data_IF_030451874725
#
_entry.id   IF_030451874725
#
_cell.length_a   1.000
_cell.length_b   1.000
_cell.length_c   1.000
_cell.angle_alpha   90.00
_cell.angle_beta   90.00
_cell.angle_gamma   90.00
#
_symmetry.space_group_name_H-M   'P 1'
#
loop_
_entity.id
_entity.type
_entity.pdbx_description
1 polymer ?
#
# COMPACT_ATOMS: atom_id res chain seq x y z
N UNK A 1 -18.51 24.81 9.62
CA UNK A 1 -17.10 24.28 10.69
C UNK A 1 -16.78 22.71 10.12
N UNK A 2 -15.57 22.81 10.13
CA UNK A 2 -14.98 21.10 10.07
C UNK A 2 -15.91 20.32 11.74
N UNK A 3 -16.10 19.10 10.95
CA UNK A 3 -16.53 17.91 12.01
C UNK A 3 -14.95 17.29 12.43
N UNK A 4 -14.85 16.70 13.92
CA UNK A 4 -14.20 15.66 14.49
C UNK A 4 -14.76 14.45 14.46
N UNK A 5 -14.23 13.32 14.31
CA UNK A 5 -14.62 11.82 14.37
C UNK A 5 -13.29 11.44 15.22
N UNK A 6 -13.64 9.98 15.75
CA UNK A 6 -12.29 9.32 16.76
C UNK A 6 -12.84 7.97 16.13
N UNK A 7 -11.63 6.98 16.40
CA UNK A 7 -12.11 5.82 15.80
C UNK A 7 -10.72 5.06 16.01
N UNK A 8 -9.93 3.79 15.68
CA UNK A 8 -8.49 3.31 15.67
C UNK A 8 -8.49 2.78 14.04
N UNK A 9 -7.12 2.34 14.42
CA UNK A 9 -6.24 2.15 13.15
C UNK A 9 -6.96 0.40 12.97
N UNK A 10 -7.63 -0.17 11.91
CA UNK A 10 -8.54 -1.33 11.93
C UNK A 10 -7.60 -2.60 11.79
N UNK A 11 -6.41 -1.76 10.39
CA UNK A 11 -6.07 -2.48 9.63
C UNK A 11 -4.71 -1.56 9.11
N UNK A 12 -3.08 -2.46 8.99
CA UNK A 12 -2.53 -1.44 7.82
C UNK A 12 -2.46 -2.48 6.51
N UNK A 13 -1.69 -1.93 5.59
CA UNK A 13 -1.84 -2.48 4.06
C UNK A 13 -2.43 -3.13 3.72
N UNK A 14 -3.53 -2.48 3.46
CA UNK A 14 -5.02 -2.50 2.74
C UNK A 14 -4.71 -2.24 1.02
N UNK A 15 -4.57 -3.42 0.29
CA UNK A 15 -5.00 -2.90 -1.31
C UNK A 15 -6.33 -2.90 -1.30
N UNK A 16 -6.93 -1.83 -1.79
CA UNK A 16 -7.93 -1.78 -1.77
C UNK A 16 -8.42 -1.81 -3.71
N UNK A 17 -7.38 -2.12 -4.59
CA UNK A 17 -7.41 -1.82 -5.95
C UNK A 17 -7.04 -0.81 -6.37
N UNK A 18 -6.92 0.56 -5.68
CA UNK A 18 -6.81 1.58 -6.39
C UNK A 18 -5.65 1.81 -6.96
N UNK A 19 -4.69 1.50 -7.70
CA UNK A 19 -3.43 1.81 -8.17
C UNK A 19 -2.26 0.98 -6.84
N UNK A 20 -0.90 1.03 -6.95
CA UNK A 20 -0.23 -0.18 -6.43
C UNK A 20 0.03 0.87 -4.87
N UNK A 21 -0.80 1.25 -4.54
CA UNK A 21 -0.96 1.87 -2.97
C UNK A 21 -1.90 0.85 -2.28
N UNK A 22 -0.96 0.85 -0.58
CA UNK A 22 -1.60 0.66 0.27
C UNK A 22 -2.04 1.50 1.02
N UNK A 23 -3.24 1.09 2.20
CA UNK A 23 -3.71 2.08 2.48
C UNK A 23 -3.75 1.74 4.12
N UNK A 24 -3.68 2.66 5.43
CA UNK A 24 -4.48 2.50 6.99
C UNK A 24 -6.29 2.47 6.54
N UNK A 25 -6.60 0.75 7.24
CA UNK A 25 -8.34 1.20 7.34
C UNK A 25 -8.24 1.70 8.50
N UNK A 26 -9.14 2.48 8.75
CA UNK A 26 -9.69 3.24 10.27
C UNK A 26 -11.42 3.17 10.20
N UNK A 27 -11.68 2.73 11.67
CA UNK A 27 -13.19 3.00 11.15
C UNK A 27 -13.84 4.18 11.97
N UNK A 28 -12.88 5.06 11.96
CA UNK A 28 -13.52 6.52 12.23
C UNK A 28 -14.17 7.05 11.28
N UNK A 29 -15.69 8.05 11.16
CA UNK A 29 -16.07 8.08 10.76
C UNK A 29 -15.61 9.52 9.36
N UNK A 30 -15.89 8.36 8.24
CA UNK A 30 -15.49 9.41 7.09
C UNK A 30 -16.44 9.43 6.12
N UNK A 31 -16.76 10.58 5.76
CA UNK A 31 -17.72 10.66 4.98
C UNK A 31 -17.32 11.51 3.36
N UNK A 32 -17.84 11.78 2.23
CA UNK A 32 -17.47 13.46 1.54
C UNK A 32 -17.35 14.13 2.06
N UNK A 33 -16.68 15.04 1.67
CA UNK A 33 -15.81 16.48 2.03
C UNK A 33 -14.68 15.94 3.18
N UNK A 34 -14.77 14.89 3.60
CA UNK A 34 -13.39 14.26 4.80
C UNK A 34 -12.05 14.30 3.82
N UNK A 35 -12.25 13.90 2.61
CA UNK A 35 -10.95 13.34 1.95
C UNK A 35 -9.92 14.50 1.45
N UNK A 36 -8.63 14.21 1.55
CA UNK A 36 -7.64 15.48 2.01
C UNK A 36 -7.61 15.59 3.39
N UNK A 37 -8.08 15.32 4.14
CA UNK A 37 -8.45 16.04 5.75
C UNK A 37 -7.24 14.67 6.26
N UNK A 38 -6.96 15.17 7.57
CA UNK A 38 -5.70 14.37 8.59
C UNK A 38 -6.80 13.64 9.15
N UNK A 39 -5.74 12.48 9.53
CA UNK A 39 -6.27 11.42 10.23
C UNK A 39 -4.96 11.60 11.62
N UNK A 40 -4.98 11.67 12.70
CA UNK A 40 -4.18 12.01 13.91
C UNK A 40 -3.75 10.72 14.98
N UNK A 41 -3.30 10.53 15.76
CA UNK A 41 -3.00 10.22 17.18
C UNK A 41 -3.03 10.95 17.93
N UNK A 42 -3.37 10.32 19.22
CA UNK A 42 -3.53 10.99 20.05
C UNK A 42 -2.34 12.11 20.80
N UNK A 43 -1.48 12.40 20.43
CA UNK A 43 -0.85 13.11 20.50
C UNK A 43 -0.93 14.31 19.46
N UNK A 44 -1.09 14.51 18.79
CA UNK A 44 -1.98 15.10 17.23
C UNK A 44 -1.27 15.16 16.63
N UNK A 45 -0.39 14.33 16.07
CA UNK A 45 0.67 13.86 14.67
C UNK A 45 0.14 13.04 13.69
N UNK A 46 -0.20 13.46 12.53
CA UNK A 46 -0.64 13.04 11.47
C UNK A 46 0.03 11.54 10.80
N UNK A 47 -0.96 10.45 11.17
CA UNK A 47 -0.70 9.36 11.07
C UNK A 47 -0.92 9.41 9.11
N UNK A 48 -2.17 9.69 8.57
CA UNK A 48 -2.01 9.66 7.46
C UNK A 48 -3.44 10.64 6.60
N UNK A 49 -4.14 10.58 5.59
CA UNK A 49 -4.38 11.53 4.91
C UNK A 49 -5.94 10.69 4.70
N UNK A 50 -7.33 11.17 4.49
CA UNK A 50 -8.00 10.20 4.65
C UNK A 50 -8.40 10.34 2.54
N UNK A 51 -8.52 9.41 2.18
CA UNK A 51 -8.65 9.29 0.99
C UNK A 51 -9.73 8.55 0.09
N UNK A 52 -10.21 7.65 0.64
CA UNK A 52 -11.85 6.67 0.25
C UNK A 52 -12.48 5.87 1.28
N UNK A 53 -13.56 5.78 1.15
CA UNK A 53 -14.54 4.76 1.80
C UNK A 53 -14.62 3.54 1.29
N UNK A 54 -15.19 2.18 1.83
CA UNK A 54 -15.79 1.19 1.47
C UNK A 54 -17.68 1.47 1.58
N UNK A 55 -17.99 1.84 0.40
CA UNK A 55 -19.59 1.85 0.87
C UNK A 55 -20.28 1.36 -0.13
N UNK A 56 -21.28 0.11 0.20
CA UNK A 56 -22.68 0.11 -0.42
C UNK A 56 -23.48 0.81 -0.97
N UNK A 57 -23.75 2.27 -0.08
CA UNK A 57 -25.13 2.82 0.11
C UNK A 57 -24.41 4.24 -0.59
N UNK A 58 -22.68 4.96 -0.65
CA UNK A 58 -22.51 6.12 -0.38
C UNK A 58 -22.02 6.76 0.67
N UNK A 59 -22.76 6.05 1.86
CA UNK A 59 -22.26 6.94 3.50
C UNK A 59 -21.16 5.39 4.08
N UNK A 60 -20.26 6.21 4.84
CA UNK A 60 -19.56 5.28 5.66
C UNK A 60 -20.00 4.26 6.40
N UNK A 61 -19.84 2.81 6.75
CA UNK A 61 -20.24 2.02 7.05
C UNK A 61 -19.07 1.26 8.34
N UNK A 62 -18.63 2.31 8.30
CA UNK A 62 -17.04 1.87 9.56
C UNK A 62 -16.07 1.49 8.75
N UNK A 63 -15.63 1.59 7.72
CA UNK A 63 -14.31 1.73 6.12
C UNK A 63 -14.26 2.64 6.13
N UNK A 64 -12.98 3.39 6.70
CA UNK A 64 -12.13 4.18 5.55
C UNK A 64 -11.35 3.45 5.42
N UNK A 65 -10.36 4.97 4.38
CA UNK A 65 -9.29 4.40 4.02
C UNK A 65 -8.38 5.58 3.55
N UNK A 66 -7.28 5.82 4.51
CA UNK A 66 -6.06 6.77 4.88
C UNK A 66 -4.64 6.42 3.97
N UNK A 67 -4.27 7.69 3.20
CA UNK A 67 -2.88 7.50 2.94
C UNK A 67 -1.82 7.62 3.84
N UNK A 68 -0.89 6.68 4.26
CA UNK A 68 0.24 6.89 5.29
C UNK A 68 1.26 7.87 5.11
N UNK A 69 1.14 8.30 6.68
CA UNK A 69 1.31 9.92 6.41
C UNK A 69 3.46 10.10 6.00
N UNK A 70 4.23 8.43 6.31
CA UNK A 70 4.87 8.17 5.35
C UNK A 70 4.91 8.43 3.82
N UNK A 71 4.58 8.10 3.18
CA UNK A 71 4.13 8.23 1.92
C UNK A 71 3.93 9.44 1.62
N UNK A 72 2.70 10.11 2.23
CA UNK A 72 2.40 11.91 2.14
C UNK A 72 3.79 12.70 1.92
N UNK A 73 4.31 12.52 3.03
CA UNK A 73 5.70 12.84 3.35
C UNK A 73 6.61 12.71 1.98
N UNK A 74 6.48 11.57 1.60
CA UNK A 74 7.69 11.46 0.09
C UNK A 74 6.94 12.05 -0.72
N UNK A 75 5.98 11.95 -0.84
CA UNK A 75 5.24 12.51 -2.23
C UNK A 75 5.39 14.00 -2.41
N UNK A 76 5.10 14.87 -1.26
CA UNK A 76 5.16 16.08 -0.96
C UNK A 76 6.37 16.60 -0.98
N UNK A 77 7.34 15.98 -0.38
CA UNK A 77 8.90 16.32 -0.57
C UNK A 77 9.30 16.51 -1.67
N UNK A 78 8.91 15.18 -2.54
CA UNK A 78 9.05 15.01 -3.61
C UNK A 78 8.49 16.35 -5.05
N UNK A 79 7.50 16.94 -4.67
CA UNK A 79 6.42 17.44 -5.76
C UNK A 79 7.33 18.63 -5.44
N UNK A 80 7.83 19.33 -4.11
CA UNK A 80 7.87 20.85 -3.34
C UNK A 80 9.34 20.69 -4.15
N UNK A 81 10.04 19.63 -4.47
CA UNK A 81 11.82 19.84 -4.85
C UNK A 81 12.08 19.81 -6.34
N UNK A 82 11.55 18.87 -6.88
CA UNK A 82 11.35 18.83 -8.01
C UNK A 82 10.30 18.65 -9.33
N UNK A 83 8.70 18.88 -8.83
CA UNK A 83 7.91 19.53 -9.39
C UNK A 83 6.95 18.34 -10.16
N UNK A 84 7.56 16.90 -10.07
CA UNK A 84 7.39 15.84 -10.11
C UNK A 84 7.40 14.41 -9.28
N UNK A 85 7.00 13.42 -9.42
CA UNK A 85 6.99 12.20 -8.40
C UNK A 85 7.54 11.31 -9.67
N UNK A 86 8.84 10.89 -8.87
CA UNK A 86 9.51 9.59 -9.56
C UNK A 86 9.26 8.37 -8.80
N UNK A 87 8.94 7.60 -9.41
CA UNK A 87 8.14 6.07 -8.91
C UNK A 87 9.34 5.09 -9.48
N UNK A 88 10.20 4.48 -8.10
CA UNK A 88 11.18 3.22 -8.76
C UNK A 88 10.37 2.29 -9.42
N UNK A 89 10.89 1.10 -10.11
CA UNK A 89 10.46 0.70 -11.26
C UNK A 89 11.16 -0.80 -11.57
N UNK A 90 10.32 -1.94 -10.81
CA UNK A 90 11.52 -3.13 -10.65
C UNK A 90 11.83 -3.70 -12.06
N UNK A 91 10.83 -3.59 -12.70
CA UNK A 91 10.86 -4.15 -14.00
C UNK A 91 9.90 -6.10 -13.91
N UNK A 92 9.54 -5.88 -12.94
CA UNK A 92 9.27 -7.42 -12.90
C UNK A 92 7.79 -7.50 -12.84
N UNK A 93 6.73 -8.41 -12.35
CA UNK A 93 5.59 -9.13 -12.73
C UNK A 93 5.15 -9.72 -11.41
N UNK A 94 4.89 -9.59 -10.64
CA UNK A 94 4.54 -10.59 -9.41
C UNK A 94 3.49 -11.21 -9.16
N UNK A 95 2.94 -12.00 -8.24
CA UNK A 95 1.94 -12.58 -7.51
C UNK A 95 2.43 -13.21 -6.17
N UNK A 96 0.91 -13.47 -5.36
CA UNK A 96 1.21 -13.70 -4.39
C UNK A 96 1.59 -15.23 -4.28
N UNK A 97 2.58 -15.82 -3.15
CA UNK A 97 2.65 -17.61 -3.21
C UNK A 97 1.38 -17.45 -2.12
N UNK A 98 0.66 -18.35 -2.76
CA UNK A 98 -0.52 -18.81 -2.21
C UNK A 98 -0.27 -20.63 -1.77
N UNK A 99 -0.79 -20.82 -0.88
CA UNK A 99 -0.25 -22.49 -0.48
C UNK A 99 0.12 -23.52 -1.63
N UNK A 100 -1.00 -23.72 -2.58
CA UNK A 100 -0.74 -24.57 -3.45
C UNK A 100 0.80 -24.45 -4.16
N UNK A 101 1.64 -23.02 -4.54
CA UNK A 101 2.51 -22.85 -5.00
C UNK A 101 3.91 -22.89 -3.71
N UNK A 102 3.51 -22.78 -2.31
CA UNK A 102 4.46 -22.88 -1.70
C UNK A 102 4.73 -24.47 -2.10
N UNK A 103 3.61 -25.47 -1.78
CA UNK A 103 3.38 -26.68 -1.99
C UNK A 103 4.21 -27.31 -3.26
N UNK A 104 4.22 -26.18 -3.93
CA UNK A 104 4.78 -27.03 -5.25
C UNK A 104 6.57 -26.71 -5.24
N UNK A 105 6.95 -25.75 -4.77
CA UNK A 105 8.10 -25.38 -4.39
C UNK A 105 8.95 -25.87 -3.44
N UNK A 106 8.27 -26.40 -2.36
CA UNK A 106 8.95 -26.47 -0.86
C UNK A 106 9.07 -25.42 0.07
N UNK A 107 8.40 -24.92 -0.31
CA UNK A 107 8.70 -23.31 0.93
C UNK A 107 7.71 -23.75 1.98
N UNK A 108 7.92 -23.45 3.16
CA UNK A 108 7.47 -24.09 4.97
C UNK A 108 6.14 -22.69 4.71
N UNK A 109 6.35 -21.57 4.75
CA UNK A 109 5.14 -20.42 4.51
C UNK A 109 4.74 -20.29 3.43
N UNK A 110 3.55 -20.37 3.01
CA UNK A 110 2.63 -19.40 2.02
C UNK A 110 2.81 -18.31 2.25
N UNK A 111 4.27 -17.43 1.80
CA UNK A 111 4.41 -16.05 2.11
C UNK A 111 5.85 -15.34 1.07
N UNK A 112 5.88 -14.51 0.56
CA UNK A 112 6.15 -13.91 -0.52
C UNK A 112 5.63 -13.50 -1.58
N UNK A 113 6.61 -13.16 -2.85
CA UNK A 113 6.18 -12.43 -4.18
C UNK A 113 6.80 -13.45 -4.74
N UNK A 114 6.32 -14.26 -5.54
CA UNK A 114 7.01 -15.38 -7.03
C UNK A 114 7.07 -14.14 -8.02
N UNK A 115 7.90 -13.83 -9.04
CA UNK A 115 7.85 -13.16 -10.11
C UNK A 115 7.71 -14.45 -11.31
N UNK A 116 6.28 -13.93 -11.78
CA UNK A 116 5.53 -14.25 -12.92
C UNK A 116 6.29 -14.19 -14.30
N UNK A 117 6.93 -12.95 -14.41
CA UNK A 117 7.38 -12.36 -15.96
C UNK A 117 8.49 -11.25 -14.97
N UNK A 118 9.87 -10.97 -15.75
CA UNK A 118 10.96 -10.57 -16.12
C UNK A 118 10.37 -9.36 -17.59
N UNK A 119 10.16 -8.05 -17.44
CA UNK A 119 9.88 -7.27 -18.36
C UNK A 119 11.15 -6.90 -19.51
N UNK A 120 11.12 -7.32 -20.22
CA UNK A 120 11.75 -7.17 -21.50
C UNK A 120 12.59 -5.51 -21.35
N UNK A 121 13.89 -5.56 -21.61
CA UNK A 121 14.37 -3.71 -21.52
C UNK A 121 14.01 -3.20 -20.46
N UNK A 122 13.49 -3.81 -19.11
CA UNK A 122 13.30 -3.37 -17.71
C UNK A 122 14.36 -3.49 -16.57
N UNK A 123 14.21 -3.33 -15.59
CA UNK A 123 16.00 -2.92 -14.62
C UNK A 123 16.36 -4.15 -14.16
N UNK A 124 15.33 -5.05 -13.90
CA UNK A 124 15.44 -6.36 -13.38
C UNK A 124 16.03 -7.68 -14.66
N UNK A 125 15.81 -7.02 -16.04
CA UNK A 125 16.28 -7.75 -17.17
C UNK A 125 17.58 -7.46 -17.41
N UNK A 126 18.35 -7.06 -16.12
CA UNK A 126 20.15 -6.60 -16.28
C UNK A 126 20.74 -7.20 -14.87
N UNK A 127 19.63 -7.82 -14.28
CA UNK A 127 19.74 -8.86 -13.13
C UNK A 127 20.00 -10.86 -13.47
N UNK A 128 19.86 -10.94 -12.50
CA UNK A 128 19.81 -12.55 -12.70
C UNK A 128 18.46 -12.95 -12.32
N UNK A 129 17.35 -11.93 -11.66
CA UNK A 129 16.16 -12.74 -11.42
C UNK A 129 15.38 -13.22 -12.69
N UNK A 130 14.71 -13.94 -12.40
CA UNK A 130 14.04 -15.07 -13.89
C UNK A 130 12.38 -14.97 -13.07
N UNK A 131 11.33 -15.40 -14.16
CA UNK A 131 10.23 -15.88 -13.76
C UNK A 131 10.31 -17.36 -13.18
N UNK A 132 9.57 -17.46 -11.78
CA UNK A 132 9.31 -18.17 -10.71
C UNK A 132 10.46 -18.11 -9.55
N UNK A 133 11.38 -17.29 -9.60
CA UNK A 133 11.94 -16.58 -8.37
C UNK A 133 11.16 -16.23 -7.42
N UNK A 134 11.53 -16.40 -6.16
CA UNK A 134 9.85 -16.41 -4.67
C UNK A 134 11.34 -14.88 -4.39
N UNK A 135 10.41 -14.27 -4.51
CA UNK A 135 11.30 -12.81 -3.19
C UNK A 135 10.19 -13.03 -1.87
N UNK A 136 11.68 -13.40 -0.59
CA UNK A 136 11.03 -13.59 0.56
C UNK A 136 11.71 -12.10 1.67
N UNK A 137 12.22 -11.20 1.02
CA UNK A 137 12.52 -10.62 2.09
C UNK A 137 13.24 -8.90 0.95
N UNK A 138 13.31 -8.03 1.42
CA UNK A 138 13.87 -6.91 1.03
C UNK A 138 14.34 -5.75 1.99
N UNK A 139 15.04 -5.70 1.53
CA UNK A 139 16.57 -4.62 2.57
C UNK A 139 16.57 -5.23 4.29
N UNK A 140 16.21 -6.48 3.75
CA UNK A 140 16.02 -7.31 5.65
C UNK A 140 14.54 -7.19 5.96
N UNK A 141 13.39 -6.80 5.83
CA UNK A 141 12.55 -7.03 6.10
C UNK A 141 11.62 -8.01 5.63
N UNK A 142 11.18 -9.12 6.05
CA UNK A 142 10.21 -10.31 5.38
C UNK A 142 9.00 -9.65 4.78
N UNK A 143 8.74 -10.35 3.80
CA UNK A 143 7.23 -9.71 2.95
C UNK A 143 6.38 -11.03 3.08
#
# INVERSE_FOLDING_TARGET
>A
GGTVTAGIISAHNRDIGSGPYDYLQIDAAVNRGNSGGPSFDLDGKVIGVNTAIFSPSGGNVGIAFAVPAALVKEVVTQLQTHGSVDRGWLGVVIQNVSDDIADSIGLQEAKGAMITKVTEDGPAAKTDLKAGDVIIEVNGEKI
#
